data_IF_323108135841
#
_entry.id   IF_323108135841
#
_cell.length_a   1.000
_cell.length_b   1.000
_cell.length_c   1.000
_cell.angle_alpha   90.00
_cell.angle_beta   90.00
_cell.angle_gamma   90.00
#
_symmetry.space_group_name_H-M   'P 1'
#
loop_
_entity.id
_entity.type
_entity.pdbx_description
1 polymer ?
#
# COMPACT_ATOMS: atom_id res chain seq x y z
N UNK A 1 -3.85 3.23 -7.80
CA UNK A 1 -5.02 4.03 -8.20
C UNK A 1 -6.21 3.46 -8.04
N UNK A 2 -6.41 2.24 -8.65
CA UNK A 2 -7.44 1.32 -9.49
C UNK A 2 -7.81 0.26 -7.96
N UNK A 3 -7.02 0.22 -7.07
CA UNK A 3 -7.05 -0.13 -5.49
C UNK A 3 -7.99 0.54 -4.85
N UNK A 4 -7.56 2.06 -4.71
CA UNK A 4 -8.27 2.66 -4.17
C UNK A 4 -9.58 2.71 -4.21
N UNK A 5 -9.92 2.99 -5.89
CA UNK A 5 -10.74 3.27 -6.80
C UNK A 5 -12.03 2.22 -6.52
N UNK A 6 -11.61 0.83 -5.96
CA UNK A 6 -12.48 -0.46 -5.84
C UNK A 6 -12.74 -0.25 -4.65
N UNK A 7 -11.76 0.43 -3.48
CA UNK A 7 -11.96 0.31 -2.13
C UNK A 7 -13.19 1.67 -2.16
N UNK A 8 -13.66 2.65 -2.70
CA UNK A 8 -14.06 3.60 -2.53
C UNK A 8 -15.47 3.22 -3.55
N UNK A 9 -15.62 2.94 -4.39
CA UNK A 9 -16.74 1.89 -5.27
C UNK A 9 -17.78 1.25 -4.81
N UNK A 10 -16.83 0.57 -3.82
CA UNK A 10 -17.80 -0.39 -2.81
C UNK A 10 -18.91 0.42 -1.92
N UNK A 11 -18.46 1.47 -1.65
CA UNK A 11 -19.30 2.14 -0.52
C UNK A 11 -20.32 3.45 -1.20
N UNK A 12 -19.73 3.80 -1.92
CA UNK A 12 -20.51 5.07 -2.75
C UNK A 12 -20.85 4.50 -4.51
N UNK A 13 -22.15 4.30 -4.75
CA UNK A 13 -22.66 3.89 -5.71
C UNK A 13 -22.36 4.37 -7.30
N UNK A 14 -21.13 5.18 -7.35
CA UNK A 14 -20.43 6.32 -8.33
C UNK A 14 -19.35 5.36 -9.35
N UNK A 15 -19.88 5.80 -10.31
CA UNK A 15 -19.41 4.73 -11.31
C UNK A 15 -17.22 4.45 -10.92
N UNK A 16 -16.80 3.23 -11.29
CA UNK A 16 -15.59 3.49 -10.71
C UNK A 16 -14.29 4.26 -11.04
N UNK A 17 -15.08 4.81 -12.55
CA UNK A 17 -14.14 5.37 -13.54
C UNK A 17 -13.68 6.80 -12.92
N UNK A 18 -14.75 7.34 -11.98
CA UNK A 18 -15.08 8.72 -11.68
C UNK A 18 -13.89 8.88 -10.12
N UNK A 19 -14.11 7.71 -10.33
CA UNK A 19 -12.60 7.71 -8.54
C UNK A 19 -11.79 7.54 -9.46
N UNK A 20 -11.41 6.30 -10.31
CA UNK A 20 -9.80 7.06 -10.69
C UNK A 20 -9.62 8.26 -10.72
N UNK A 21 -10.68 8.76 -11.67
CA UNK A 21 -10.28 10.20 -11.85
C UNK A 21 -10.02 11.12 -10.75
N UNK A 22 -10.77 11.14 -9.70
CA UNK A 22 -10.48 11.69 -8.38
C UNK A 22 -9.08 11.58 -7.76
N UNK A 23 -9.05 10.21 -7.60
CA UNK A 23 -7.51 10.27 -6.82
C UNK A 23 -6.31 10.34 -7.95
N UNK A 24 -6.68 10.41 -9.52
CA UNK A 24 -5.47 11.01 -10.11
C UNK A 24 -5.46 12.09 -10.20
N UNK A 25 -6.41 13.01 -9.99
CA UNK A 25 -6.21 14.41 -9.86
C UNK A 25 -5.76 15.02 -8.20
N UNK A 26 -5.98 13.90 -7.54
CA UNK A 26 -5.17 14.25 -6.53
C UNK A 26 -3.63 14.02 -6.75
N UNK A 27 -3.49 12.94 -7.05
CA UNK A 27 -2.00 12.97 -7.03
C UNK A 27 -1.35 13.94 -7.52
N UNK A 28 -1.99 14.39 -9.00
CA UNK A 28 -1.45 15.57 -9.64
C UNK A 28 -1.53 16.70 -9.04
N UNK A 29 -2.44 17.26 -8.26
CA UNK A 29 -2.37 17.75 -7.02
C UNK A 29 -1.25 17.87 -6.16
N UNK A 30 -0.97 17.07 -5.43
CA UNK A 30 -0.34 16.69 -4.88
C UNK A 30 1.16 16.70 -5.26
N UNK A 31 1.41 16.47 -6.40
CA UNK A 31 2.66 16.43 -7.11
C UNK A 31 2.83 18.22 -7.26
N UNK A 32 1.82 18.81 -7.82
CA UNK A 32 2.05 20.18 -8.39
C UNK A 32 2.17 21.45 -7.20
N UNK A 33 1.05 20.54 -5.57
CA UNK A 33 1.92 21.13 -4.41
C UNK A 33 3.08 21.60 -4.02
N UNK A 34 3.85 20.78 -4.62
CA UNK A 34 5.14 20.79 -4.27
C UNK A 34 5.10 19.70 -3.06
N UNK A 35 6.70 18.96 -3.19
CA UNK A 35 6.95 18.20 -2.01
C UNK A 35 7.75 18.66 -0.75
N UNK A 36 8.39 20.03 -0.69
CA UNK A 36 8.86 20.51 0.21
C UNK A 36 8.53 20.58 1.62
N UNK A 37 7.34 20.54 1.91
CA UNK A 37 6.43 20.06 3.23
C UNK A 37 5.68 19.46 4.00
N UNK A 38 5.57 18.31 2.52
CA UNK A 38 4.42 17.33 3.28
C UNK A 38 5.12 16.32 3.63
N UNK A 39 6.30 16.05 4.33
CA UNK A 39 7.27 14.90 5.23
C UNK A 39 6.36 15.02 6.29
N UNK A 40 5.92 15.94 6.99
CA UNK A 40 4.88 15.93 8.28
C UNK A 40 3.38 15.34 7.99
N UNK A 41 2.52 15.37 6.78
CA UNK A 41 1.45 14.29 6.50
C UNK A 41 1.69 13.02 6.41
N UNK A 42 2.42 12.71 5.44
CA UNK A 42 3.22 11.56 5.34
C UNK A 42 3.76 10.70 6.61
N UNK A 43 4.24 11.46 7.82
CA UNK A 43 3.96 10.79 9.16
C UNK A 43 3.05 10.62 9.45
N UNK A 44 1.87 11.58 9.25
CA UNK A 44 1.04 11.27 10.22
C UNK A 44 -0.91 10.01 9.36
N UNK A 45 -0.12 10.32 8.18
CA UNK A 45 -0.81 8.91 7.33
C UNK A 45 -0.30 7.86 8.06
N UNK A 46 0.92 7.66 8.08
CA UNK A 46 1.97 6.87 8.02
C UNK A 46 1.38 6.17 9.46
N UNK A 47 1.62 6.88 10.24
CA UNK A 47 1.16 6.49 12.04
C UNK A 47 -0.73 5.91 12.02
N UNK A 48 -1.26 6.89 10.98
CA UNK A 48 -2.76 6.45 11.05
C UNK A 48 -3.21 4.80 10.08
N UNK A 49 -2.62 4.77 9.25
CA UNK A 49 -2.57 3.61 8.78
C UNK A 49 -1.98 2.18 9.79
N UNK A 50 -0.47 2.57 10.46
CA UNK A 50 -0.72 1.59 11.23
C UNK A 50 -1.63 1.46 12.71
N UNK A 51 -1.77 2.49 12.73
CA UNK A 51 -3.24 2.42 14.07
C UNK A 51 -4.18 1.52 13.21
N UNK A 52 -4.56 1.83 11.77
CA UNK A 52 -5.71 1.26 11.25
C UNK A 52 -5.33 -0.65 11.23
N UNK A 53 -3.98 -0.88 10.95
CA UNK A 53 -3.83 -2.24 10.47
C UNK A 53 -3.81 -2.86 11.82
N UNK A 54 -3.76 -2.11 12.81
CA UNK A 54 -3.60 -2.85 14.41
C UNK A 54 -5.38 -2.76 14.81
N UNK A 55 -5.92 -1.77 14.47
CA UNK A 55 -7.59 -2.10 14.65
C UNK A 55 -8.16 -3.39 13.56
N UNK A 56 -7.32 -3.64 12.87
CA UNK A 56 -7.71 -4.77 11.82
C UNK A 56 -7.59 -5.75 12.08
N UNK A 57 -5.98 -6.07 13.09
CA UNK A 57 -5.60 -7.02 13.48
C UNK A 57 -6.79 -7.76 14.63
N UNK A 58 -7.08 -6.47 15.55
CA UNK A 58 -8.18 -7.34 16.54
C UNK A 58 -9.53 -7.38 15.71
N UNK A 59 -10.08 -6.82 15.12
CA UNK A 59 -11.53 -7.29 14.64
C UNK A 59 -11.12 -8.57 13.58
N UNK A 60 -10.17 -8.99 12.98
CA UNK A 60 -9.99 -10.56 12.54
C UNK A 60 -9.39 -11.28 13.79
N UNK A 61 -8.41 -11.12 14.43
CA UNK A 61 -8.55 -11.94 15.15
C UNK A 61 -9.18 -12.59 16.59
N UNK A 62 -9.60 -11.42 16.82
CA UNK A 62 -10.36 -10.88 18.50
C UNK A 62 -11.96 -11.47 18.28
N UNK A 63 -12.41 -11.12 17.30
CA UNK A 63 -13.77 -10.90 16.77
C UNK A 63 -14.65 -12.27 16.99
N UNK A 64 -13.87 -13.31 17.41
CA UNK A 64 -14.73 -14.72 17.57
C UNK A 64 -15.05 -15.05 16.42
N UNK A 65 -14.76 -14.98 15.12
CA UNK A 65 -15.17 -15.44 13.95
C UNK A 65 -14.95 -16.82 14.07
N UNK A 66 -15.70 -17.76 13.66
CA UNK A 66 -15.29 -19.46 13.10
C UNK A 66 -14.40 -19.27 12.10
N UNK A 67 -13.79 -20.16 12.04
CA UNK A 67 -12.88 -20.29 10.66
C UNK A 67 -14.08 -20.83 9.36
N UNK A 68 -13.98 -19.95 8.67
CA UNK A 68 -14.54 -20.72 7.04
C UNK A 68 -14.04 -21.35 6.58
N UNK A 69 -14.21 -22.09 6.60
CA UNK A 69 -13.87 -23.08 5.35
C UNK A 69 -13.19 -22.57 3.99
N UNK A 70 -11.82 -22.28 3.50
CA UNK A 70 -11.78 -21.82 2.57
C UNK A 70 -11.88 -23.13 1.07
N UNK A 71 -13.15 -23.00 0.79
CA UNK A 71 -13.10 -24.14 -0.83
C UNK A 71 -12.37 -23.28 -2.03
N UNK A 72 -11.08 -23.51 -1.87
CA UNK A 72 -10.28 -22.72 -2.90
C UNK A 72 -9.34 -23.61 -3.38
N UNK A 73 -8.84 -23.16 -4.75
CA UNK A 73 -7.74 -24.25 -5.59
C UNK A 73 -6.84 -24.17 -5.19
N UNK A 74 -6.02 -25.11 -4.75
CA UNK A 74 -4.92 -25.12 -3.64
C UNK A 74 -3.37 -24.39 -4.80
N UNK A 75 -2.96 -23.34 -4.33
CA UNK A 75 -1.75 -23.12 -5.35
C UNK A 75 -0.59 -23.65 -5.05
N UNK A 76 -0.20 -24.12 -5.73
CA UNK A 76 0.96 -24.87 -5.71
C UNK A 76 2.26 -24.51 -5.07
N UNK A 77 3.23 -24.87 -3.99
CA UNK A 77 4.22 -24.26 -3.47
C UNK A 77 4.80 -22.88 -4.41
N UNK A 78 5.16 -23.04 -5.59
CA UNK A 78 6.10 -22.33 -6.45
C UNK A 78 5.01 -21.71 -6.63
N UNK A 79 4.21 -21.52 -6.96
CA UNK A 79 3.11 -19.96 -7.01
C UNK A 79 2.89 -19.15 -5.65
N UNK A 80 2.97 -19.95 -4.57
CA UNK A 80 2.43 -19.28 -3.37
C UNK A 80 4.24 -18.57 -3.17
N UNK A 81 5.56 -19.43 -3.13
CA UNK A 81 6.60 -18.45 -3.58
C UNK A 81 6.86 -17.27 -4.45
N UNK A 82 6.63 -17.63 -5.52
CA UNK A 82 6.15 -16.39 -6.83
C UNK A 82 5.83 -15.41 -6.17
N UNK A 83 4.36 -15.42 -5.30
CA UNK A 83 3.19 -14.44 -5.39
C UNK A 83 4.30 -13.53 -4.06
N UNK A 84 4.83 -14.24 -3.05
CA UNK A 84 5.86 -14.09 -1.99
C UNK A 84 6.63 -12.61 -2.67
N UNK A 85 7.38 -13.23 -2.86
CA UNK A 85 8.63 -12.71 -3.62
C UNK A 85 8.21 -11.58 -4.41
N UNK A 86 7.22 -11.78 -5.61
CA UNK A 86 7.31 -10.09 -6.68
C UNK A 86 6.98 -9.10 -5.81
N UNK A 87 6.51 -8.71 -5.08
CA UNK A 87 6.49 -7.79 -3.76
C UNK A 87 7.53 -6.80 -3.59
N UNK A 88 8.28 -7.92 -2.86
CA UNK A 88 9.61 -7.31 -2.71
C UNK A 88 10.48 -7.17 -3.72
N UNK A 89 10.59 -8.13 -4.40
CA UNK A 89 11.69 -7.96 -6.29
C UNK A 89 11.10 -6.45 -7.18
N UNK A 90 9.58 -6.26 -6.91
CA UNK A 90 9.16 -5.22 -7.34
C UNK A 90 10.17 -3.45 -6.80
N UNK A 91 10.41 -3.51 -5.48
CA UNK A 91 11.22 -2.58 -4.44
C UNK A 91 12.04 -2.43 -4.84
N UNK A 92 12.75 -3.57 -5.63
CA UNK A 92 14.20 -3.73 -5.02
C UNK A 92 14.71 -2.47 -6.27
N UNK A 93 14.75 -2.31 -7.19
CA UNK A 93 15.03 -0.64 -7.79
C UNK A 93 14.96 0.57 -6.98
N UNK A 94 13.62 0.27 -6.34
CA UNK A 94 13.60 1.66 -5.96
C UNK A 94 14.01 2.16 -4.63
N UNK A 95 14.52 0.74 -4.05
CA UNK A 95 15.37 1.30 -2.72
C UNK A 95 16.85 2.41 -2.74
N UNK A 96 16.90 1.66 -4.21
CA UNK A 96 18.66 2.76 -4.36
C UNK A 96 17.81 4.01 -4.69
N UNK A 97 17.01 4.23 -4.72
CA UNK A 97 16.60 5.96 -5.19
C UNK A 97 16.52 6.83 -3.59
N UNK A 98 16.35 5.73 -2.81
CA UNK A 98 15.81 6.43 -1.61
C UNK A 98 17.35 6.53 -0.35
N UNK A 99 17.81 5.53 -0.63
CA UNK A 99 18.86 5.69 0.23
C UNK A 99 20.55 6.19 -0.20
N UNK A 100 20.35 6.18 -1.40
CA UNK A 100 21.59 6.96 -2.64
C UNK A 100 21.92 8.29 -1.47
N UNK A 101 20.86 9.47 -1.06
CA UNK A 101 21.15 10.32 -0.54
C UNK A 101 21.07 10.56 1.16
N UNK A 102 21.02 9.36 1.36
CA UNK A 102 21.19 9.41 3.17
C UNK A 102 22.60 9.63 3.16
N UNK A 103 22.84 10.04 4.31
CA UNK A 103 24.34 10.50 5.36
C UNK A 103 24.92 9.08 5.48
N UNK A 104 24.21 8.11 5.67
CA UNK A 104 24.75 6.79 5.92
C UNK A 104 24.04 5.99 5.20
N UNK A 105 24.53 5.46 3.61
CA UNK A 105 23.72 4.95 3.05
C UNK A 105 23.78 3.11 3.81
N UNK A 106 24.59 2.88 4.10
CA UNK A 106 24.58 1.34 4.19
C UNK A 106 23.38 1.03 5.67
N UNK A 107 23.49 2.18 6.26
CA UNK A 107 22.26 2.05 7.52
C UNK A 107 21.52 2.10 7.28
N UNK A 108 21.10 3.15 6.25
CA UNK A 108 19.54 3.52 5.65
C UNK A 108 19.14 2.07 4.95
N UNK A 109 19.85 1.76 4.02
CA UNK A 109 19.60 0.36 3.44
C UNK A 109 19.33 -0.83 4.36
N UNK A 110 20.04 -1.41 5.58
CA UNK A 110 19.86 -1.94 6.55
C UNK A 110 18.14 -2.07 7.22
N UNK A 111 18.40 -0.25 7.41
CA UNK A 111 17.21 -0.14 8.49
C UNK A 111 15.60 -0.75 7.17
N UNK A 112 16.26 0.07 5.94
CA UNK A 112 14.94 0.00 5.07
C UNK A 112 14.65 -1.55 4.68
N UNK A 113 15.58 -2.52 4.51
CA UNK A 113 15.21 -3.96 4.19
C UNK A 113 14.71 -4.50 5.69
N UNK A 114 15.16 -4.28 6.67
CA UNK A 114 14.61 -4.92 8.23
C UNK A 114 13.30 -3.86 8.32
N UNK A 115 12.72 -3.56 8.34
CA UNK A 115 11.36 -2.14 8.55
C UNK A 115 10.79 -3.01 7.31
N UNK A 116 11.20 -2.98 6.31
CA UNK A 116 10.55 -3.33 5.02
C UNK A 116 10.02 -5.06 5.37
N UNK A 117 10.49 -5.89 5.56
CA UNK A 117 10.92 -7.10 6.02
C UNK A 117 9.58 -7.53 7.01
N UNK A 118 9.52 -6.74 8.32
CA UNK A 118 8.80 -6.82 9.56
C UNK A 118 7.80 -6.57 9.07
N UNK A 119 7.22 -5.35 8.17
CA UNK A 119 6.36 -4.44 8.00
C UNK A 119 5.52 -5.65 7.09
N UNK A 120 5.77 -6.42 6.06
CA UNK A 120 5.27 -7.05 5.17
C UNK A 120 5.13 -8.29 5.69
N UNK A 121 5.85 -9.39 6.62
CA UNK A 121 5.42 -9.89 7.24
C UNK A 121 4.05 -9.81 7.90
N UNK A 122 3.95 -8.88 9.22
CA UNK A 122 2.95 -8.14 9.89
C UNK A 122 1.69 -8.58 8.39
N UNK A 123 1.56 -7.96 7.60
CA UNK A 123 1.01 -7.57 6.51
C UNK A 123 -0.24 -8.94 5.85
N UNK A 124 1.06 -9.71 5.57
CA UNK A 124 0.78 -10.78 5.23
C UNK A 124 0.02 -12.06 6.39
N UNK A 125 0.70 -11.66 7.79
CA UNK A 125 -0.34 -12.36 8.41
C UNK A 125 -1.48 -11.67 8.57
N UNK A 126 -2.16 -10.61 8.84
CA UNK A 126 -3.09 -9.81 8.60
C UNK A 126 -4.00 -10.48 7.78
N UNK A 127 -3.42 -10.10 6.18
CA UNK A 127 -4.00 -10.95 4.80
C UNK A 127 -4.70 -12.37 4.47
N UNK A 128 -3.74 -13.37 5.32
CA UNK A 128 -3.94 -14.66 5.80
C UNK A 128 -5.40 -15.22 6.98
N UNK A 129 -4.88 -14.05 7.72
CA UNK A 129 -6.15 -14.26 9.19
C UNK A 129 -7.44 -13.38 8.40
N UNK A 130 -7.58 -12.34 7.44
CA UNK A 130 -8.81 -12.09 6.73
C UNK A 130 -9.35 -13.05 6.35
N UNK A 131 -8.64 -13.54 4.99
CA UNK A 131 -8.90 -14.69 4.69
C UNK A 131 -9.57 -16.31 5.11
N UNK A 132 -9.31 -16.89 6.41
CA UNK A 132 -9.25 -17.29 7.26
C UNK A 132 -10.33 -17.41 7.98
N UNK A 133 -10.44 -16.14 8.49
CA UNK A 133 -11.42 -15.87 9.39
C UNK A 133 -12.48 -15.29 8.89
N UNK A 134 -12.62 -14.22 7.66
CA UNK A 134 -13.98 -13.28 7.41
C UNK A 134 -14.44 -14.41 6.18
N UNK A 135 -13.59 -15.14 5.40
CA UNK A 135 -14.27 -15.16 3.91
C UNK A 135 -13.65 -14.19 2.94
N UNK A 136 -13.06 -13.20 3.37
CA UNK A 136 -13.54 -11.91 2.20
C UNK A 136 -11.61 -11.48 2.18
N UNK A 137 -11.32 -11.19 0.82
CA UNK A 137 -10.04 -10.63 0.38
C UNK A 137 -9.93 -9.16 0.31
N UNK A 138 -11.32 -8.65 0.21
CA UNK A 138 -10.91 -7.66 0.20
C UNK A 138 -11.27 -7.11 1.09
N UNK A 139 -9.73 -6.01 1.75
CA UNK A 139 -9.56 -5.37 3.12
C UNK A 139 -10.60 -4.64 3.12
N UNK A 140 -11.01 -3.42 2.19
CA UNK A 140 -11.81 -2.65 2.28
C UNK A 140 -13.12 -3.08 2.44
N UNK A 141 -13.72 -4.00 2.01
CA UNK A 141 -15.26 -5.12 2.45
C UNK A 141 -15.18 -5.32 4.12
N UNK A 142 -13.69 -5.51 5.00
CA UNK A 142 -13.60 -5.97 6.32
C UNK A 142 -13.81 -4.73 6.84
N UNK A 143 -12.68 -3.91 6.37
CA UNK A 143 -12.91 -2.69 7.38
C UNK A 143 -14.37 -2.09 7.60
N UNK A 144 -15.19 -1.72 6.12
CA UNK A 144 -16.54 -1.56 6.23
C UNK A 144 -17.36 -2.33 7.17
N UNK A 145 -17.51 -4.27 7.18
CA UNK A 145 -18.37 -4.54 8.10
C UNK A 145 -17.52 -4.73 9.73
N UNK A 146 -16.81 -4.31 10.00
CA UNK A 146 -15.67 -3.96 11.10
C UNK A 146 -16.83 -2.28 11.46
N UNK A 147 -16.88 -1.86 10.99
CA UNK A 147 -17.73 -0.91 11.15
C UNK A 147 -16.36 0.63 10.77
N UNK A 148 -15.67 0.43 10.79
CA UNK A 148 -14.75 1.41 10.14
C UNK A 148 -15.25 2.21 9.42
N UNK A 149 -15.99 1.93 8.31
CA UNK A 149 -16.25 2.85 7.34
C UNK A 149 -15.60 4.11 6.63
N UNK A 150 -16.17 5.04 6.68
CA UNK A 150 -15.42 6.87 6.18
C UNK A 150 -13.72 6.94 6.31
N UNK A 151 -13.60 6.17 7.88
CA UNK A 151 -12.50 6.82 8.26
C UNK A 151 -11.37 5.87 7.58
N UNK A 152 -11.45 4.64 7.29
CA UNK A 152 -10.75 3.95 7.05
C UNK A 152 -10.22 4.19 5.87
N UNK A 153 -11.76 4.66 4.78
CA UNK A 153 -11.68 4.87 3.32
C UNK A 153 -10.73 5.81 3.40
N UNK A 154 -10.95 7.05 3.79
CA UNK A 154 -9.94 8.14 4.10
C UNK A 154 -8.38 7.78 4.09
N UNK A 155 -8.48 7.56 5.24
CA UNK A 155 -7.00 6.84 5.21
C UNK A 155 -6.22 6.24 3.98
N UNK A 156 -7.32 5.33 3.41
CA UNK A 156 -6.51 3.98 2.35
C UNK A 156 -6.50 5.20 1.14
N UNK A 157 -7.42 6.07 1.08
CA UNK A 157 -7.12 6.74 -0.15
C UNK A 157 -5.85 7.96 -0.25
N UNK A 158 -5.25 8.14 1.07
CA UNK A 158 -4.54 9.52 1.36
C UNK A 158 -3.21 8.62 1.24
N UNK A 159 -3.32 7.27 1.51
CA UNK A 159 -2.08 6.02 1.27
C UNK A 159 -1.69 6.03 -0.22
N UNK A 160 -2.84 5.76 -0.61
CA UNK A 160 -2.27 5.44 -2.51
C UNK A 160 -1.89 6.87 -3.33
N UNK A 161 -2.61 7.87 -2.51
CA UNK A 161 -2.26 9.00 -3.11
C UNK A 161 -0.34 8.85 -2.40
N UNK A 162 -0.55 9.53 -1.63
CA UNK A 162 1.44 9.39 -0.86
C UNK A 162 2.21 8.12 -1.35
N UNK A 163 2.17 6.88 -1.61
CA UNK A 163 2.36 5.85 -2.37
C UNK A 163 2.73 5.74 -3.61
N UNK A 164 1.27 6.65 -4.46
CA UNK A 164 1.38 6.78 -5.83
C UNK A 164 2.44 7.94 -6.41
N UNK A 165 2.64 9.10 -5.45
CA UNK A 165 3.44 9.98 -5.46
C UNK A 165 5.19 9.57 -5.51
N UNK A 166 5.24 8.43 -4.64
CA UNK A 166 6.64 8.14 -4.51
C UNK A 166 7.03 7.26 -5.67
N UNK A 167 6.25 6.65 -5.96
CA UNK A 167 6.00 5.82 -7.55
C UNK A 167 6.45 7.29 -8.91
N UNK A 168 5.71 7.79 -8.90
CA UNK A 168 5.94 9.20 -9.82
C UNK A 168 7.22 9.78 -9.61
N UNK A 169 7.66 10.14 -8.58
CA UNK A 169 8.89 10.51 -8.54
C UNK A 169 10.02 9.84 -8.73
N UNK A 170 9.90 8.17 -8.50
CA UNK A 170 11.24 7.67 -8.94
C UNK A 170 11.06 7.11 -10.29
N UNK A 171 9.49 7.16 -10.98
CA UNK A 171 9.76 7.13 -12.63
C UNK A 171 10.22 8.38 -13.07
N UNK A 172 10.07 9.58 -12.95
CA UNK A 172 10.87 10.95 -13.07
C UNK A 172 12.24 11.34 -12.99
N UNK A 173 13.11 10.61 -11.81
CA UNK A 173 14.27 10.47 -11.74
C UNK A 173 14.58 9.52 -12.99
N UNK A 174 14.13 8.15 -13.29
CA UNK A 174 14.43 7.54 -14.27
C UNK A 174 14.31 7.80 -15.59
N UNK A 175 13.07 8.43 -15.92
CA UNK A 175 13.49 9.43 -17.05
C UNK A 175 14.30 10.09 -17.30
N UNK A 176 14.49 10.96 -16.47
CA UNK A 176 15.83 11.83 -16.32
C UNK A 176 17.19 11.19 -16.97
N UNK A 177 17.55 10.14 -15.86
CA UNK A 177 18.39 9.32 -15.97
C UNK A 177 18.74 9.22 -17.73
N UNK A 178 17.15 8.85 -18.17
CA UNK A 178 17.12 8.26 -19.77
C UNK A 178 17.74 9.54 -20.72
N UNK A 179 16.72 10.21 -20.65
CA UNK A 179 16.93 11.49 -21.32
C UNK A 179 18.30 12.17 -21.38
N UNK A 180 19.08 12.00 -20.38
CA UNK A 180 20.54 12.99 -19.84
C UNK A 180 21.78 11.85 -21.18
N UNK A 181 20.77 10.38 -21.30
CA UNK A 181 21.93 10.04 -22.02
C UNK A 181 21.76 9.57 -23.38
N UNK A 182 20.61 10.60 -23.88
CA UNK A 182 20.22 10.48 -25.27
C UNK A 182 21.09 12.31 -25.62
N UNK A 183 21.44 12.90 -25.12
CA UNK A 183 21.65 13.97 -24.92
C UNK A 183 23.41 14.26 -24.78
N UNK A 184 23.97 13.36 -24.65
CA UNK A 184 25.73 13.25 -24.92
C UNK A 184 25.73 12.15 -25.96
#
# INVERSE_FOLDING_TARGET
IYDGALAVGGIFAIGRWVWCLVIGALIIVWIAVGVTDLGWINKITMAALFILTLVLCKVIFFSGNAMVGIDGESLTFGAAVELAVAMPLSWLPLISDYTRDAEKPTQATWASVLVYGAVSCWMYVIGMGAAIFTGEYDIAVIMVKAGLGIAALIILVFSTVTTTFLDAWSAGISAESLLSLIHI
#
